data_IF_389929853003
#
_entry.id   IF_389929853003
#
_cell.length_a   1.000
_cell.length_b   1.000
_cell.length_c   1.000
_cell.angle_alpha   90.00
_cell.angle_beta   90.00
_cell.angle_gamma   90.00
#
_symmetry.space_group_name_H-M   'P 1'
#
loop_
_entity.id
_entity.type
_entity.pdbx_description
1 polymer ?
#
# COMPACT_ATOMS: atom_id res chain seq x y z
N UNK A 1 23.45 1.28 3.10
CA UNK A 1 22.85 -0.39 2.57
C UNK A 1 23.58 -0.97 1.62
N UNK A 2 23.98 -2.32 1.98
CA UNK A 2 24.69 -3.17 1.46
C UNK A 2 23.71 -3.66 0.08
N UNK A 3 24.17 -4.43 -0.70
CA UNK A 3 23.60 -5.13 -1.40
C UNK A 3 22.99 -6.27 -0.86
N UNK A 4 23.61 -6.78 -0.06
CA UNK A 4 22.56 -8.17 0.19
C UNK A 4 21.84 -7.93 1.10
N UNK A 5 21.60 -6.26 2.27
CA UNK A 5 20.57 -5.67 2.99
C UNK A 5 19.43 -5.71 1.83
N UNK A 6 19.99 -4.90 0.92
CA UNK A 6 18.86 -4.18 -0.34
C UNK A 6 18.29 -5.37 -0.87
N UNK A 7 18.66 -6.09 -1.41
CA UNK A 7 18.29 -7.97 -1.84
C UNK A 7 17.53 -8.23 -0.95
N UNK A 8 17.67 -8.67 0.54
CA UNK A 8 16.53 -9.51 1.41
C UNK A 8 15.74 -8.13 1.51
N UNK A 9 15.79 -7.04 1.36
CA UNK A 9 14.82 -6.33 1.79
C UNK A 9 13.36 -5.85 0.59
N UNK A 10 13.92 -6.68 -0.87
CA UNK A 10 13.43 -6.69 -2.12
C UNK A 10 12.69 -7.69 -1.90
N UNK A 11 13.00 -8.82 -1.64
CA UNK A 11 12.81 -10.55 -1.08
C UNK A 11 11.50 -10.27 0.15
N UNK A 12 11.85 -9.89 0.97
CA UNK A 12 10.50 -9.49 1.92
C UNK A 12 9.60 -8.79 1.84
N UNK A 13 9.69 -7.06 0.84
CA UNK A 13 9.00 -6.41 0.33
C UNK A 13 7.69 -7.54 -1.03
N UNK A 14 8.75 -8.36 -1.85
CA UNK A 14 7.70 -9.09 -2.85
C UNK A 14 7.29 -9.78 -2.16
N UNK A 15 7.47 -10.54 -0.95
CA UNK A 15 6.38 -11.27 -0.29
C UNK A 15 5.41 -10.81 0.32
N UNK A 16 5.47 -9.66 0.78
CA UNK A 16 4.49 -8.99 1.26
C UNK A 16 3.65 -8.17 0.24
N UNK A 17 3.91 -7.60 -0.70
CA UNK A 17 3.15 -7.43 -1.95
C UNK A 17 2.49 -8.68 -2.11
N UNK A 18 2.62 -9.72 -2.75
CA UNK A 18 2.20 -11.07 -2.95
C UNK A 18 1.01 -11.00 -2.10
N UNK A 19 0.72 -11.39 -0.72
CA UNK A 19 0.20 -11.35 0.24
C UNK A 19 -0.88 -10.18 0.43
N UNK A 20 -0.84 -9.00 0.51
CA UNK A 20 -1.54 -7.87 0.24
C UNK A 20 -2.42 -8.27 -1.15
N UNK A 21 -2.16 -8.45 -2.33
CA UNK A 21 -2.46 -8.64 -3.51
C UNK A 21 -3.26 -10.05 -3.18
N UNK A 22 -2.82 -10.80 -2.62
CA UNK A 22 -4.08 -11.58 -2.23
C UNK A 22 -5.57 -11.69 -1.49
N UNK A 23 -4.86 -11.14 -0.75
CA UNK A 23 -6.24 -11.10 -0.08
C UNK A 23 -6.96 -9.85 -0.12
N UNK A 24 -6.46 -8.83 -1.23
CA UNK A 24 -7.12 -7.57 -1.47
C UNK A 24 -8.17 -8.37 -2.81
N UNK A 25 -7.40 -8.98 -4.09
CA UNK A 25 -8.17 -9.65 -4.82
C UNK A 25 -9.10 -10.81 -4.37
N UNK A 26 -9.29 -11.45 -3.29
CA UNK A 26 -10.28 -12.53 -2.92
C UNK A 26 -11.18 -11.20 -2.22
N UNK A 27 -11.15 -10.65 -1.24
CA UNK A 27 -12.29 -9.68 -1.10
C UNK A 27 -12.73 -9.05 -2.03
N UNK A 28 -12.44 -8.63 -2.64
CA UNK A 28 -13.15 -8.27 -4.15
C UNK A 28 -13.94 -9.11 -4.94
N UNK A 29 -13.56 -10.60 -5.16
CA UNK A 29 -14.04 -11.22 -5.76
C UNK A 29 -15.16 -11.95 -5.17
N UNK A 30 -15.25 -11.71 -3.58
CA UNK A 30 -16.52 -12.18 -2.49
C UNK A 30 -17.82 -10.91 -2.59
N UNK A 31 -17.31 -9.88 -2.31
CA UNK A 31 -18.36 -8.83 -2.05
C UNK A 31 -18.70 -8.15 -3.43
N UNK A 32 -20.19 -7.50 -3.64
CA UNK A 32 -20.53 -6.76 -4.24
C UNK A 32 -20.61 -5.32 -3.55
N UNK A 33 -21.17 -4.39 -4.15
CA UNK A 33 -21.72 -3.13 -3.33
C UNK A 33 -22.92 -3.10 -2.64
N UNK A 34 -23.79 -3.46 -3.58
CA UNK A 34 -25.24 -3.96 -3.29
C UNK A 34 -25.16 -4.99 -1.93
N UNK A 35 -24.11 -6.34 -1.82
CA UNK A 35 -23.55 -6.68 -0.70
C UNK A 35 -23.74 -6.17 0.60
N UNK A 36 -22.80 -5.57 0.21
CA UNK A 36 -22.42 -4.35 1.57
C UNK A 36 -23.46 -3.12 2.25
N UNK A 37 -24.17 -3.25 1.25
CA UNK A 37 -25.20 -1.63 1.22
C UNK A 37 -26.13 -2.51 2.59
N UNK A 38 -26.67 -3.75 1.68
CA UNK A 38 -27.61 -4.51 2.41
C UNK A 38 -27.28 -4.59 3.90
N UNK A 39 -25.91 -4.84 4.19
CA UNK A 39 -25.47 -5.34 5.26
C UNK A 39 -25.44 -4.52 6.30
N UNK A 40 -25.45 -3.30 5.75
CA UNK A 40 -25.24 -2.21 7.01
C UNK A 40 -26.75 -1.47 6.99
N UNK A 41 -27.81 -1.52 7.01
CA UNK A 41 -28.98 -1.24 7.12
C UNK A 41 -29.29 0.19 6.92
N UNK A 42 -28.49 1.12 6.40
CA UNK A 42 -29.09 2.17 5.81
C UNK A 42 -28.17 2.41 4.63
N UNK A 43 -29.02 2.34 2.92
CA UNK A 43 -28.24 1.89 2.05
C UNK A 43 -28.03 3.65 1.44
N UNK A 44 -28.69 4.49 1.81
CA UNK A 44 -27.89 5.93 1.22
C UNK A 44 -26.87 6.31 1.71
N UNK A 45 -26.80 6.31 3.46
CA UNK A 45 -25.78 6.70 3.79
C UNK A 45 -24.41 5.83 3.88
N UNK A 46 -24.61 4.42 3.26
CA UNK A 46 -23.21 3.77 3.25
C UNK A 46 -23.14 3.40 1.82
N UNK A 47 -23.80 3.75 0.94
CA UNK A 47 -23.56 3.64 -0.62
C UNK A 47 -22.29 4.20 -0.97
N UNK A 48 -22.35 5.59 -1.24
CA UNK A 48 -21.02 6.54 -1.47
C UNK A 48 -20.01 6.02 -0.62
N UNK A 49 -20.32 5.57 0.62
CA UNK A 49 -19.25 5.06 1.50
C UNK A 49 -17.78 3.68 0.73
N UNK A 50 -19.18 2.93 0.58
CA UNK A 50 -18.58 1.66 0.09
C UNK A 50 -17.98 1.84 -1.04
N UNK A 51 -18.91 2.42 -1.66
CA UNK A 51 -18.44 2.66 -3.86
C UNK A 51 -17.02 2.94 -3.38
N UNK A 52 -16.78 4.41 -2.56
CA UNK A 52 -15.33 5.05 -2.46
C UNK A 52 -14.34 4.05 -2.21
N UNK A 53 -14.88 3.25 -1.01
CA UNK A 53 -13.52 2.09 -0.54
C UNK A 53 -13.62 1.44 -1.37
N UNK A 54 -14.20 0.70 -2.18
CA UNK A 54 -13.68 -0.64 -2.98
C UNK A 54 -13.35 0.25 -4.46
N UNK A 55 -13.83 1.78 -4.61
CA UNK A 55 -12.78 1.75 -5.82
C UNK A 55 -11.56 1.90 -5.21
N UNK A 56 -10.80 2.23 -4.29
CA UNK A 56 -10.06 2.54 -3.71
C UNK A 56 -8.95 1.57 -3.28
N UNK A 57 -9.86 0.14 -2.56
CA UNK A 57 -9.28 -1.24 -2.93
C UNK A 57 -8.99 -1.91 -4.89
N UNK A 58 -9.68 -1.10 -5.02
CA UNK A 58 -8.98 -1.49 -6.66
C UNK A 58 -7.98 -1.23 -7.07
N UNK A 59 -7.91 0.40 -6.58
CA UNK A 59 -6.58 0.97 -6.84
C UNK A 59 -5.18 0.80 -6.88
N UNK A 60 -5.38 0.28 -5.04
CA UNK A 60 -4.45 -0.47 -4.29
C UNK A 60 -3.92 -1.69 -4.97
N UNK A 61 -4.79 -2.69 -4.93
CA UNK A 61 -4.36 -3.87 -6.19
C UNK A 61 -3.70 -3.82 -7.35
N UNK A 62 -4.02 -2.70 -8.05
CA UNK A 62 -3.61 -2.19 -9.49
C UNK A 62 -1.96 -1.94 -8.97
N UNK A 63 -1.56 -1.31 -7.95
CA UNK A 63 -0.07 -0.51 -7.73
C UNK A 63 0.16 -1.47 -7.07
N UNK A 64 -0.14 -2.12 -6.24
CA UNK A 64 0.54 -3.58 -5.10
C UNK A 64 1.13 -4.60 -6.79
N UNK A 65 0.25 -4.92 -7.08
CA UNK A 65 0.80 -5.87 -8.67
C UNK A 65 1.46 -5.44 -9.71
N UNK A 66 2.01 -3.90 -9.65
CA UNK A 66 2.44 -3.67 -10.77
C UNK A 66 3.99 -3.37 -9.96
N UNK A 67 4.30 -3.05 -8.48
CA UNK A 67 4.96 -3.24 -7.94
C UNK A 67 5.64 -4.48 -7.83
N UNK A 68 4.63 -5.65 -7.63
CA UNK A 68 5.18 -7.26 -6.99
C UNK A 68 5.47 -7.65 -8.54
N UNK A 69 4.88 -7.20 -9.56
CA UNK A 69 5.94 -7.79 -10.92
C UNK A 69 7.20 -6.69 -10.84
N UNK A 70 7.74 -5.74 -10.98
CA UNK A 70 8.33 -5.14 -11.59
C UNK A 70 9.93 -5.52 -10.31
N UNK A 71 9.32 -6.11 -8.64
CA UNK A 71 10.34 -6.84 -7.58
C UNK A 71 10.68 -8.02 -8.34
N UNK A 72 9.59 -8.17 -8.89
CA UNK A 72 9.85 -9.87 -9.22
C UNK A 72 10.63 -9.76 -10.52
N UNK A 73 11.05 -9.29 -11.40
CA UNK A 73 11.97 -8.93 -12.43
C UNK A 73 13.64 -9.14 -11.51
N UNK A 74 13.48 -7.86 -10.48
CA UNK A 74 14.73 -7.52 -10.16
C UNK A 74 15.11 -8.11 -9.37
N UNK A 75 14.89 -9.42 -8.71
CA UNK A 75 14.99 -10.07 -7.88
C UNK A 75 15.45 -11.78 -8.97
N UNK A 76 14.73 -11.51 -9.94
CA UNK A 76 14.81 -13.17 -11.14
C UNK A 76 16.70 -12.84 -12.41
N UNK A 77 16.90 -11.79 -12.42
CA UNK A 77 17.83 -10.87 -13.01
C UNK A 77 19.07 -11.62 -12.29
N UNK A 78 20.12 -12.25 -13.46
CA UNK A 78 21.15 -12.83 -13.15
C UNK A 78 22.34 -11.78 -12.34
N UNK A 79 22.29 -10.72 -12.48
CA UNK A 79 22.59 -9.78 -11.86
C UNK A 79 21.90 -8.76 -11.01
N UNK A 80 21.71 -8.52 -9.90
CA UNK A 80 21.02 -7.79 -9.44
C UNK A 80 21.53 -6.09 -9.34
N UNK A 81 20.66 -5.50 -9.94
CA UNK A 81 20.33 -3.64 -10.33
C UNK A 81 20.13 -3.61 -9.22
N UNK A 82 21.17 -2.72 -8.10
CA UNK A 82 20.64 -2.17 -7.11
C UNK A 82 19.65 -0.77 -7.38
N UNK A 83 20.71 -0.05 -7.94
CA UNK A 83 19.65 1.01 -8.62
C UNK A 83 18.16 1.29 -8.83
N UNK A 84 17.68 0.05 -9.59
CA UNK A 84 16.24 -0.19 -10.31
C UNK A 84 15.77 -1.02 -9.13
N UNK A 85 16.16 -1.47 -8.16
CA UNK A 85 15.77 -2.45 -6.84
C UNK A 85 15.49 -1.16 -5.84
N UNK A 86 16.42 -0.09 -5.79
CA UNK A 86 16.19 1.53 -5.00
C UNK A 86 14.69 1.68 -5.40
N UNK A 87 14.56 2.20 -6.80
CA UNK A 87 13.30 2.70 -8.01
C UNK A 87 12.33 1.92 -7.49
N UNK A 88 12.47 1.14 -7.45
CA UNK A 88 10.81 -0.20 -7.09
C UNK A 88 10.77 0.14 -5.61
N UNK A 89 11.07 0.19 -4.56
CA UNK A 89 10.94 0.47 -3.37
C UNK A 89 11.01 1.46 -2.84
N UNK A 90 10.98 2.76 -4.09
CA UNK A 90 10.50 4.03 -3.59
C UNK A 90 9.07 4.20 -4.43
N UNK A 91 8.65 3.38 -5.12
CA UNK A 91 7.65 3.28 -6.23
C UNK A 91 6.31 2.51 -4.92
N UNK A 92 7.02 2.04 -4.47
CA UNK A 92 6.06 0.68 -3.07
C UNK A 92 5.66 1.68 -2.44
N UNK A 93 6.68 2.44 -1.82
CA UNK A 93 6.24 3.97 -0.23
C UNK A 93 4.98 4.04 -0.95
N UNK A 94 5.18 4.94 -2.06
CA UNK A 94 4.47 5.75 -2.78
C UNK A 94 3.64 5.64 -3.51
N UNK A 95 3.39 4.76 -3.78
CA UNK A 95 1.83 3.98 -4.97
C UNK A 95 1.26 3.42 -3.81
N UNK A 96 2.46 1.94 -3.34
CA UNK A 96 1.36 0.89 -2.36
C UNK A 96 1.03 1.51 -0.66
N UNK A 97 1.94 2.13 0.01
CA UNK A 97 2.11 2.19 0.77
C UNK A 97 0.68 3.59 1.29
N UNK A 98 1.24 4.63 0.15
CA UNK A 98 0.72 5.56 0.23
C UNK A 98 -0.35 6.03 -0.16
N UNK A 99 -1.07 5.12 -0.77
CA UNK A 99 -2.80 4.96 -1.26
C UNK A 99 -3.25 3.93 -0.32
N UNK A 100 -2.62 2.86 0.63
CA UNK A 100 -3.03 2.29 1.53
C UNK A 100 -3.72 3.25 2.75
N UNK A 101 -2.72 4.39 3.08
CA UNK A 101 -2.59 5.36 4.12
C UNK A 101 -3.62 6.53 3.30
N UNK A 102 -3.32 7.09 2.46
CA UNK A 102 -3.91 7.82 1.67
C UNK A 102 -4.81 8.18 0.44
N UNK A 103 -5.44 7.11 0.11
CA UNK A 103 -5.97 6.82 -1.24
C UNK A 103 -6.35 8.04 -2.20
N UNK A 104 -6.27 8.01 -3.01
CA UNK A 104 -5.96 8.97 -4.23
C UNK A 104 -5.02 10.79 -3.65
N UNK A 105 -4.56 10.52 -3.16
CA UNK A 105 -3.97 11.69 -2.05
C UNK A 105 -5.06 12.65 -0.79
N UNK A 106 -5.72 11.61 -0.64
CA UNK A 106 -6.54 12.22 0.76
C UNK A 106 -6.54 11.78 1.38
N UNK A 107 -7.46 12.20 2.74
CA UNK A 107 -7.47 11.92 4.38
C UNK A 107 -8.56 11.20 4.02
N UNK A 108 -8.38 10.19 5.01
CA UNK A 108 -9.94 9.41 4.98
C UNK A 108 -10.68 9.96 6.10
N UNK A 109 -9.93 10.88 6.84
CA UNK A 109 -11.55 11.84 7.59
C UNK A 109 -12.86 11.81 6.62
N UNK A 110 -12.30 12.26 5.65
CA UNK A 110 -14.06 12.79 4.73
C UNK A 110 -14.93 11.18 4.38
N UNK A 111 -13.88 10.41 4.56
CA UNK A 111 -14.53 8.77 4.08
C UNK A 111 -15.37 8.21 4.95
N UNK A 112 -14.78 8.47 6.32
CA UNK A 112 -15.40 8.11 7.95
C UNK A 112 -14.61 6.98 8.07
N UNK A 113 -12.65 7.81 8.02
CA UNK A 113 -11.80 6.82 8.23
C UNK A 113 -10.90 7.70 8.62
N UNK A 114 -10.02 7.40 9.66
CA UNK A 114 -8.69 8.09 10.39
C UNK A 114 -7.60 7.43 9.38
N UNK A 115 -6.87 8.56 9.11
CA UNK A 115 -5.74 8.07 8.54
C UNK A 115 -4.65 7.63 9.79
N UNK A 116 -3.79 6.69 9.86
CA UNK A 116 -3.33 5.77 10.44
C UNK A 116 -2.33 6.88 11.40
N UNK A 117 -2.22 6.80 12.59
CA UNK A 117 -1.35 7.56 13.82
C UNK A 117 -0.82 6.61 14.58
N UNK A 118 0.36 6.70 14.21
CA UNK A 118 1.60 6.20 15.34
C UNK A 118 1.60 4.06 15.26
N UNK A 119 1.05 4.23 16.19
CA UNK A 119 0.94 2.60 16.16
C UNK A 119 -0.62 1.89 16.19
N UNK A 120 -1.41 2.65 15.85
CA UNK A 120 -3.11 2.01 15.30
C UNK A 120 -3.47 2.00 13.75
N UNK A 121 -3.98 1.25 13.74
CA UNK A 121 -4.70 0.67 12.33
C UNK A 121 -5.69 1.91 11.85
N UNK A 122 -6.02 2.13 10.64
CA UNK A 122 -6.81 3.35 10.19
C UNK A 122 -7.83 2.80 10.86
N UNK A 123 -8.68 4.08 11.66
CA UNK A 123 -9.80 4.19 12.39
C UNK A 123 -11.11 4.68 11.76
N UNK A 124 -12.43 3.84 11.43
CA UNK A 124 -13.65 3.90 10.44
C UNK A 124 -14.25 5.30 11.82
N UNK A 125 -14.79 6.12 11.22
CA UNK A 125 -16.18 6.91 12.21
C UNK A 125 -16.96 6.20 12.07
N UNK A 126 -17.33 5.61 11.22
CA UNK A 126 -19.04 4.80 11.06
C UNK A 126 -18.47 3.07 11.46
N UNK A 127 -19.84 2.75 11.80
CA UNK A 127 -19.96 1.47 12.16
C UNK A 127 -20.03 0.42 10.64
N UNK A 128 -19.07 -0.12 10.69
CA UNK A 128 -18.96 -1.02 9.19
C UNK A 128 -19.25 -2.34 9.75
N UNK A 129 -19.14 -2.90 8.73
CA UNK A 129 -19.75 -4.13 8.71
C UNK A 129 -18.19 -5.01 9.15
N UNK A 130 -18.31 -6.29 9.90
CA UNK A 130 -17.14 -6.48 10.68
C UNK A 130 -16.00 -7.23 9.63
N UNK A 131 -16.24 -8.05 8.35
CA UNK A 131 -15.53 -8.17 7.47
C UNK A 131 -14.79 -6.94 6.75
N UNK A 132 -15.12 -5.86 6.51
CA UNK A 132 -14.66 -4.85 6.31
C UNK A 132 -13.58 -3.88 7.18
N UNK A 133 -13.93 -4.31 8.38
CA UNK A 133 -12.78 -3.90 9.01
C UNK A 133 -11.88 -5.03 9.60
N UNK A 134 -12.31 -6.03 9.47
CA UNK A 134 -11.21 -7.64 9.92
C UNK A 134 -10.15 -7.26 8.56
N UNK A 135 -10.61 -7.06 7.20
CA UNK A 135 -9.76 -6.99 5.93
C UNK A 135 -9.20 -5.72 6.14
N UNK A 136 -9.33 -4.51 6.78
CA UNK A 136 -8.24 -3.42 6.93
C UNK A 136 -7.30 -3.40 7.68
N UNK A 137 -7.53 -4.32 8.82
CA UNK A 137 -6.82 -4.35 10.18
C UNK A 137 -5.70 -5.33 9.51
N UNK A 138 -6.49 -6.56 8.72
CA UNK A 138 -5.22 -7.76 8.02
C UNK A 138 -4.38 -6.62 7.04
N UNK A 139 -4.51 -6.28 6.53
CA UNK A 139 -4.03 -5.10 5.40
C UNK A 139 -2.58 -4.38 6.53
N UNK A 140 -3.60 -3.55 7.57
CA UNK A 140 -2.53 -2.69 8.20
C UNK A 140 -1.03 -3.55 9.00
N UNK A 141 -1.59 -4.36 9.46
CA UNK A 141 -0.64 -5.41 10.10
C UNK A 141 0.59 -5.88 8.83
N UNK A 142 0.35 -5.71 7.53
CA UNK A 142 0.96 -5.90 6.95
C UNK A 142 1.77 -4.74 6.74
N UNK A 143 1.28 -3.41 6.19
CA UNK A 143 1.77 -2.07 5.68
C UNK A 143 2.14 -1.33 6.70
N UNK A 144 2.09 -1.65 7.93
CA UNK A 144 2.82 -1.02 9.12
C UNK A 144 4.36 -1.52 9.00
N UNK A 145 4.72 -2.33 9.30
CA UNK A 145 6.35 -2.78 9.29
C UNK A 145 6.68 -2.40 8.00
N UNK A 146 6.33 -2.80 6.42
CA UNK A 146 6.50 -2.26 5.45
C UNK A 146 6.51 -0.67 5.46
N UNK A 147 5.67 -0.03 6.20
CA UNK A 147 6.36 1.45 6.00
C UNK A 147 7.39 1.48 7.28
N UNK A 148 7.56 1.07 8.13
CA UNK A 148 9.03 1.38 9.01
C UNK A 148 9.84 0.93 8.14
N UNK A 149 10.23 0.06 7.29
CA UNK A 149 11.23 -0.95 7.07
C UNK A 149 11.50 0.15 5.55
N UNK A 150 10.81 0.32 4.97
CA UNK A 150 10.75 1.38 3.68
C UNK A 150 10.87 3.31 3.93
N UNK A 151 10.74 3.35 5.14
CA UNK A 151 10.74 4.82 5.70
C UNK A 151 12.04 5.06 5.08
N UNK A 152 13.11 5.39 4.37
CA UNK A 152 14.35 5.24 4.35
C UNK A 152 14.02 5.96 3.01
N UNK A 153 12.77 5.62 1.91
CA UNK A 153 12.35 5.85 0.58
C UNK A 153 11.33 7.28 0.45
N UNK A 154 10.91 7.53 2.22
CA UNK A 154 10.01 8.71 2.15
C UNK A 154 10.52 10.09 1.82
N UNK A 155 11.69 10.55 2.09
CA UNK A 155 12.43 11.43 1.63
C UNK A 155 13.81 11.33 1.42
N UNK A 156 14.58 10.53 2.16
CA UNK A 156 16.08 10.99 2.61
C UNK A 156 16.18 9.89 1.26
N UNK A 157 16.25 9.10 0.46
CA UNK A 157 16.68 8.39 -0.84
C UNK A 157 16.51 9.23 -2.30
N UNK A 158 15.77 10.47 -2.55
CA UNK A 158 15.27 11.06 -3.29
C UNK A 158 16.31 12.47 -2.71
N UNK A 159 16.96 12.92 -1.27
CA UNK A 159 17.08 13.97 -1.06
C UNK A 159 18.40 13.55 -1.56
N UNK A 160 19.20 12.38 -1.31
CA UNK A 160 20.25 11.67 -1.87
C UNK A 160 20.51 11.79 -2.87
N UNK A 161 19.76 11.23 -3.57
CA UNK A 161 19.71 11.41 -4.96
C UNK A 161 20.17 12.65 -6.08
N UNK A 162 19.00 13.37 -5.35
CA UNK A 162 19.24 14.70 -5.56
C UNK A 162 20.72 15.48 -5.46
N UNK A 163 21.16 15.20 -4.46
CA UNK A 163 22.48 15.66 -4.15
C UNK A 163 23.56 15.32 -4.40
N UNK A 164 23.29 13.80 -5.11
CA UNK A 164 24.55 13.45 -6.08
C UNK A 164 24.33 13.64 -7.11
N UNK A 165 23.28 14.14 -7.74
CA UNK A 165 23.23 14.73 -9.33
C UNK A 165 23.70 16.01 -9.05
N UNK A 166 23.68 17.26 -8.01
CA UNK A 166 24.33 18.54 -8.12
C UNK A 166 25.58 18.42 -7.59
N UNK A 167 26.64 17.45 -7.67
CA UNK A 167 27.46 17.20 -7.69
C UNK A 167 28.23 16.95 -8.70
N UNK A 168 27.97 15.87 -9.81
CA UNK A 168 27.72 15.64 -10.85
C UNK A 168 28.05 16.94 -11.92
N UNK A 169 26.74 17.71 -11.49
CA UNK A 169 26.73 19.06 -12.75
C UNK A 169 27.81 20.12 -12.37
N UNK A 170 28.28 19.98 -11.24
CA UNK A 170 29.51 20.95 -10.93
C UNK A 170 30.77 20.79 -11.41
#
# INVERSE_FOLDING_TARGET
>A
MSATHLKQLCEETYTKLKKISMEVERFLNQVTLAGLVSASGDPEEFETYYRKYLSDLRHLLVYCENAYERLGVSLRRARFHEEFAEEVLYQVYHTCINNFYYPKGEVYEEDGRLAYTGQDCIIFRKQVIPELQQLTLSLSRVFEPMRNDLQYYETDYIAKKQMQQEKTRA
#
